data_IF_948026983594
#
_entry.id   IF_948026983594
#
_cell.length_a   1.000
_cell.length_b   1.000
_cell.length_c   1.000
_cell.angle_alpha   90.00
_cell.angle_beta   90.00
_cell.angle_gamma   90.00
#
_symmetry.space_group_name_H-M   'P 1'
#
loop_
_entity.id
_entity.type
_entity.pdbx_description
1 polymer ?
#
# COMPACT_ATOMS: atom_id res chain seq x y z
N UNK A 1 -6.79 5.26 77.93
CA UNK A 1 -6.36 6.57 78.16
C UNK A 1 -5.05 6.53 77.41
N UNK A 2 -4.67 7.01 76.07
CA UNK A 2 -5.06 7.31 74.93
C UNK A 2 -4.01 7.82 74.40
N UNK A 3 -4.05 7.94 72.83
CA UNK A 3 -3.47 8.56 71.74
C UNK A 3 -2.05 7.98 71.52
N UNK A 4 -1.52 7.90 70.19
CA UNK A 4 -1.51 8.20 68.74
C UNK A 4 -0.89 7.06 67.96
N UNK A 5 -1.64 6.41 67.01
CA UNK A 5 -0.46 6.30 65.94
C UNK A 5 -1.31 6.34 64.39
N UNK A 6 -0.61 7.51 63.59
CA UNK A 6 -1.02 7.91 62.36
C UNK A 6 0.15 6.03 61.88
N UNK A 7 -0.60 5.84 60.78
CA UNK A 7 -0.44 5.00 60.03
C UNK A 7 -0.65 5.36 58.20
N UNK A 8 -0.07 5.17 57.09
CA UNK A 8 -0.02 5.67 56.30
C UNK A 8 -0.92 4.58 55.37
N UNK A 9 -2.03 5.48 54.37
CA UNK A 9 -2.34 4.50 53.85
C UNK A 9 -1.98 3.89 52.63
N UNK A 10 -1.79 2.53 51.99
CA UNK A 10 -1.69 1.89 50.81
C UNK A 10 -2.95 0.68 50.45
N UNK A 11 -4.23 1.36 50.07
CA UNK A 11 -5.24 -0.02 50.47
C UNK A 11 -5.03 -0.91 48.75
N UNK A 12 -4.91 -1.53 48.98
CA UNK A 12 -5.37 -3.32 47.95
C UNK A 12 -6.69 -3.05 48.48
N UNK A 13 -7.70 -3.04 47.02
CA UNK A 13 -8.50 -3.61 46.67
C UNK A 13 -8.50 -4.46 45.30
N UNK A 14 -8.73 -5.94 45.51
CA UNK A 14 -9.44 -6.58 44.44
C UNK A 14 -10.59 -6.28 44.04
N UNK A 15 -10.97 -6.25 42.60
CA UNK A 15 -12.04 -6.74 42.13
C UNK A 15 -11.58 -7.36 41.14
N UNK A 16 -12.35 -8.75 41.40
CA UNK A 16 -12.37 -9.91 40.61
C UNK A 16 -13.14 -9.12 38.95
N UNK A 17 -12.62 -8.38 38.24
CA UNK A 17 -12.96 -8.65 36.84
C UNK A 17 -12.88 -9.70 36.11
N UNK A 18 -14.42 -10.67 36.48
CA UNK A 18 -14.84 -11.73 35.30
C UNK A 18 -15.41 -11.33 34.41
N UNK A 19 -14.72 -10.73 33.56
CA UNK A 19 -14.60 -10.22 31.80
C UNK A 19 -15.42 -11.54 31.53
N UNK A 20 -16.41 -11.62 31.79
CA UNK A 20 -17.40 -12.71 30.41
C UNK A 20 -17.11 -12.45 29.34
N UNK A 21 -16.97 -13.10 28.51
CA UNK A 21 -16.73 -12.59 26.98
C UNK A 21 -18.30 -12.86 26.73
N UNK A 22 -18.62 -11.46 26.60
CA UNK A 22 -20.07 -11.27 25.85
C UNK A 22 -19.67 -11.63 24.52
N UNK A 23 -20.11 -12.62 24.05
CA UNK A 23 -20.16 -13.60 22.39
C UNK A 23 -19.82 -12.12 21.91
N UNK A 24 -18.64 -11.91 21.08
CA UNK A 24 -18.57 -11.17 20.14
C UNK A 24 -19.58 -12.05 19.25
N UNK A 25 -21.07 -11.11 18.75
CA UNK A 25 -21.82 -11.96 17.87
C UNK A 25 -21.15 -11.69 17.17
N UNK A 26 -20.44 -13.16 16.49
CA UNK A 26 -19.78 -13.54 15.18
C UNK A 26 -21.15 -13.43 13.96
N UNK A 27 -20.69 -13.30 12.86
CA UNK A 27 -21.47 -13.40 11.38
C UNK A 27 -21.72 -15.00 10.97
N UNK A 28 -22.41 -15.43 10.95
CA UNK A 28 -22.38 -16.58 10.70
C UNK A 28 -22.75 -16.70 9.03
N UNK A 29 -21.74 -17.40 8.07
CA UNK A 29 -22.00 -17.45 6.27
C UNK A 29 -22.05 -18.51 6.09
N UNK A 30 -23.28 -18.63 5.31
CA UNK A 30 -23.14 -19.71 4.63
C UNK A 30 -22.87 -19.43 3.03
N UNK A 31 -21.49 -20.61 2.79
CA UNK A 31 -21.80 -20.85 1.17
C UNK A 31 -21.53 -22.51 1.10
N UNK A 32 -21.79 -22.40 -0.50
CA UNK A 32 -21.72 -24.08 -0.96
C UNK A 32 -20.72 -24.83 -1.14
N UNK A 33 -19.29 -24.30 -1.01
CA UNK A 33 -18.26 -24.43 -1.15
C UNK A 33 -17.17 -23.39 -0.50
N UNK A 34 -16.31 -24.15 0.92
CA UNK A 34 -15.51 -22.81 1.27
C UNK A 34 -14.13 -22.50 0.52
N UNK A 35 -14.32 -22.36 -1.29
CA UNK A 35 -12.66 -22.10 -1.83
C UNK A 35 -12.00 -21.41 -1.15
N UNK A 36 -10.71 -21.20 -1.34
CA UNK A 36 -9.26 -20.43 -1.56
C UNK A 36 -10.00 -19.00 -1.43
N UNK A 37 -10.49 -18.89 -2.74
CA UNK A 37 -11.36 -17.13 -3.10
C UNK A 37 -12.24 -16.97 -1.93
N UNK A 38 -13.03 -17.78 -1.78
CA UNK A 38 -14.29 -17.33 -0.40
C UNK A 38 -13.42 -16.87 0.67
N UNK A 39 -12.76 -17.76 0.88
CA UNK A 39 -11.88 -17.36 2.55
C UNK A 39 -11.14 -16.07 2.26
N UNK A 40 -10.54 -16.22 1.31
CA UNK A 40 -9.44 -15.09 1.47
C UNK A 40 -10.38 -13.82 1.13
N UNK A 41 -11.11 -13.57 0.49
CA UNK A 41 -11.98 -12.35 0.63
C UNK A 41 -13.50 -12.04 1.27
N UNK A 42 -13.94 -13.08 2.33
CA UNK A 42 -14.36 -12.64 3.48
C UNK A 42 -13.45 -12.54 5.21
N UNK A 43 -12.56 -12.78 4.39
CA UNK A 43 -11.54 -12.74 5.36
C UNK A 43 -11.41 -10.87 5.32
N UNK A 44 -10.67 -10.81 3.75
CA UNK A 44 -10.30 -9.35 4.13
C UNK A 44 -11.54 -9.00 4.06
N UNK A 45 -12.69 -8.55 3.91
CA UNK A 45 -13.62 -7.76 3.50
C UNK A 45 -14.21 -7.80 5.70
N UNK A 46 -14.51 -8.98 6.24
CA UNK A 46 -14.91 -8.92 7.29
C UNK A 46 -13.77 -8.31 8.60
N UNK A 47 -12.56 -9.34 8.34
CA UNK A 47 -11.53 -9.26 9.56
C UNK A 47 -10.92 -8.15 8.83
N UNK A 48 -10.66 -7.63 8.02
CA UNK A 48 -9.66 -6.72 7.76
C UNK A 48 -10.13 -5.05 7.73
N UNK A 49 -11.21 -5.38 6.54
CA UNK A 49 -11.72 -4.15 6.22
C UNK A 49 -12.93 -3.64 7.23
N UNK A 50 -13.79 -4.15 7.78
CA UNK A 50 -15.22 -4.32 8.79
C UNK A 50 -14.58 -4.21 10.55
N UNK A 51 -13.77 -4.94 10.32
CA UNK A 51 -13.62 -5.36 11.71
C UNK A 51 -14.40 -6.50 12.41
N UNK A 52 -15.01 -7.10 11.88
CA UNK A 52 -16.15 -8.03 12.21
C UNK A 52 -15.93 -9.03 12.43
N UNK A 53 -16.08 -10.05 13.13
CA UNK A 53 -15.80 -11.41 13.51
C UNK A 53 -17.05 -12.38 12.69
N UNK A 54 -16.34 -13.36 11.59
CA UNK A 54 -16.99 -14.02 11.05
C UNK A 54 -16.62 -15.74 11.05
N UNK A 55 -17.76 -16.43 10.42
CA UNK A 55 -17.53 -17.90 10.08
C UNK A 55 -17.85 -18.48 9.21
N UNK A 56 -17.65 -19.40 7.82
CA UNK A 56 -17.64 -20.00 6.68
C UNK A 56 -18.28 -21.48 7.33
N UNK A 57 -19.86 -21.25 7.00
CA UNK A 57 -20.61 -22.86 7.35
C UNK A 57 -20.99 -23.44 5.65
N UNK A 58 -20.85 -24.37 5.34
CA UNK A 58 -21.21 -25.01 3.98
C UNK A 58 -22.57 -26.30 4.57
N UNK A 59 -22.60 -26.56 6.08
CA UNK A 59 -23.37 -27.28 6.36
C UNK A 59 -25.07 -26.36 6.78
N UNK A 60 -26.29 -26.64 5.58
CA UNK A 60 -27.20 -25.87 5.71
C UNK A 60 -28.20 -26.08 7.13
N UNK A 61 -27.84 -27.57 7.79
CA UNK A 61 -28.58 -27.70 9.01
C UNK A 61 -28.04 -26.67 10.24
N UNK A 62 -27.03 -26.48 10.38
CA UNK A 62 -25.94 -26.37 11.45
C UNK A 62 -26.00 -24.49 11.14
N UNK A 63 -26.34 -24.61 9.69
CA UNK A 63 -26.65 -22.95 9.40
C UNK A 63 -28.72 -22.03 9.69
N UNK A 64 -29.21 -23.30 9.50
CA UNK A 64 -30.50 -22.75 9.59
C UNK A 64 -30.84 -22.79 11.11
N UNK A 65 -30.30 -23.98 11.92
CA UNK A 65 -29.98 -24.10 13.62
C UNK A 65 -29.40 -22.82 14.19
N UNK A 66 -28.97 -22.20 13.47
CA UNK A 66 -27.79 -20.83 14.19
C UNK A 66 -28.44 -20.07 14.73
N UNK A 67 -28.60 -19.84 15.90
CA UNK A 67 -29.28 -17.81 16.32
C UNK A 67 -28.32 -17.25 16.03
N UNK A 68 -27.11 -16.96 15.48
CA UNK A 68 -26.16 -16.19 14.64
C UNK A 68 -26.92 -15.10 13.93
N UNK A 69 -26.46 -13.68 13.85
CA UNK A 69 -26.62 -13.13 12.64
C UNK A 69 -26.07 -13.96 11.34
N UNK A 70 -26.49 -13.76 10.57
CA UNK A 70 -26.88 -14.78 9.23
C UNK A 70 -26.63 -14.15 7.65
N UNK A 71 -25.79 -14.05 6.80
CA UNK A 71 -25.89 -14.07 5.41
C UNK A 71 -25.66 -15.49 4.68
N UNK A 72 -26.27 -15.20 3.49
CA UNK A 72 -25.90 -16.67 2.47
C UNK A 72 -25.14 -15.62 1.51
N UNK A 73 -23.89 -16.54 0.94
CA UNK A 73 -23.57 -16.06 -0.25
C UNK A 73 -22.85 -17.37 -0.98
N UNK A 74 -24.13 -17.79 -2.42
CA UNK A 74 -24.72 -18.56 -3.59
C UNK A 74 -24.92 -18.62 -4.28
N UNK A 75 -25.55 -19.07 -5.66
CA UNK A 75 -26.30 -19.54 -6.28
C UNK A 75 -27.91 -18.91 -6.47
N UNK A 76 -28.13 -19.71 -4.97
CA UNK A 76 -29.89 -19.80 -4.33
C UNK A 76 -29.81 -18.57 -2.61
N UNK A 77 -31.10 -18.14 -2.78
CA UNK A 77 -30.98 -17.81 -0.75
C UNK A 77 -30.87 -18.38 0.00
N UNK A 78 -31.33 -20.04 0.19
CA UNK A 78 -32.06 -20.85 0.65
C UNK A 78 -32.11 -20.48 2.40
N UNK A 79 -32.77 -19.52 2.60
CA UNK A 79 -33.56 -18.94 3.91
C UNK A 79 -33.99 -17.61 3.34
N UNK A 80 -34.81 -16.89 4.38
CA UNK A 80 -34.82 -15.72 4.47
C UNK A 80 -33.77 -14.61 5.19
N UNK A 81 -32.74 -14.93 5.72
CA UNK A 81 -31.35 -14.06 5.99
C UNK A 81 -31.29 -13.41 4.35
N UNK A 82 -29.97 -12.25 4.97
CA UNK A 82 -29.61 -11.47 4.25
C UNK A 82 -28.71 -12.63 2.65
N UNK A 83 -29.05 -12.59 1.36
CA UNK A 83 -28.38 -13.31 0.51
C UNK A 83 -27.71 -11.79 -0.20
N UNK A 84 -26.47 -12.75 -1.24
CA UNK A 84 -25.90 -12.12 -1.67
C UNK A 84 -25.26 -12.94 -2.53
N UNK A 85 -26.22 -12.78 -4.34
CA UNK A 85 -25.58 -13.58 -5.61
C UNK A 85 -24.49 -13.84 -5.88
N UNK A 86 -23.84 -14.82 -5.72
CA UNK A 86 -22.64 -15.11 -6.18
C UNK A 86 -22.50 -15.27 -8.01
N UNK A 87 -21.83 -14.34 -8.84
CA UNK A 87 -21.52 -14.55 -10.18
C UNK A 87 -20.64 -15.84 -11.01
N UNK A 88 -20.37 -16.37 -9.79
CA UNK A 88 -19.04 -18.18 -9.80
C UNK A 88 -17.94 -17.94 -9.45
N UNK A 89 -17.13 -16.59 -10.24
CA UNK A 89 -15.89 -16.55 -9.58
C UNK A 89 -14.77 -17.09 -8.53
N UNK A 90 -15.65 -16.99 -7.38
CA UNK A 90 -15.09 -17.37 -6.24
C UNK A 90 -15.05 -18.56 -6.14
N UNK A 91 -15.58 -19.56 -6.97
CA UNK A 91 -15.81 -20.88 -6.92
C UNK A 91 -15.31 -21.76 -7.84
N UNK A 92 -14.46 -20.74 -9.05
CA UNK A 92 -13.56 -21.53 -9.82
C UNK A 92 -12.29 -21.39 -8.91
N UNK A 93 -11.41 -22.39 -10.44
CA UNK A 93 -9.71 -22.54 -9.91
C UNK A 93 -9.08 -22.24 -11.46
N UNK A 94 -7.76 -21.82 -11.12
CA UNK A 94 -7.34 -21.23 -12.36
C UNK A 94 -7.86 -19.79 -13.27
N UNK A 95 -7.19 -18.95 -14.08
CA UNK A 95 -7.45 -18.30 -14.27
C UNK A 95 -7.96 -17.89 -16.12
N UNK A 96 -9.36 -17.75 -15.74
CA UNK A 96 -10.06 -17.70 -17.28
C UNK A 96 -10.36 -16.68 -17.69
N UNK A 97 -10.53 -16.50 -18.62
CA UNK A 97 -11.08 -14.64 -19.16
C UNK A 97 -12.32 -14.27 -18.73
N UNK A 98 -12.07 -13.49 -18.44
CA UNK A 98 -13.50 -12.99 -17.86
C UNK A 98 -14.00 -11.58 -18.62
N UNK A 99 -15.02 -11.31 -19.10
CA UNK A 99 -15.48 -10.36 -19.64
C UNK A 99 -16.45 -9.71 -18.71
N UNK A 100 -15.51 -8.31 -18.35
CA UNK A 100 -16.38 -7.67 -17.32
C UNK A 100 -17.30 -6.35 -17.95
N UNK A 101 -18.97 -7.10 -17.53
CA UNK A 101 -19.69 -5.95 -17.73
C UNK A 101 -19.77 -5.00 -17.05
N UNK A 102 -19.44 -3.64 -16.85
CA UNK A 102 -20.15 -2.48 -16.04
C UNK A 102 -21.02 -2.15 -16.26
N UNK A 103 -21.48 -2.06 -15.22
CA UNK A 103 -22.73 -0.98 -14.83
C UNK A 103 -22.73 0.45 -13.83
N UNK A 104 -23.82 1.18 -13.83
CA UNK A 104 -24.07 2.35 -12.97
C UNK A 104 -24.61 1.95 -11.69
N UNK A 105 -24.35 1.57 -10.54
CA UNK A 105 -24.90 1.45 -9.02
C UNK A 105 -24.80 2.74 -8.45
N UNK A 106 -25.94 3.50 -7.62
CA UNK A 106 -25.63 4.46 -6.96
C UNK A 106 -25.04 5.34 -6.90
N UNK A 107 -24.20 5.50 -8.25
CA UNK A 107 -23.38 6.92 -8.94
C UNK A 107 -21.94 6.42 -9.01
N UNK A 108 -21.75 4.74 -8.87
CA UNK A 108 -20.50 3.87 -9.05
C UNK A 108 -20.18 3.33 -9.95
N UNK A 109 -19.53 2.68 -10.67
CA UNK A 109 -19.50 1.72 -11.33
C UNK A 109 -19.29 0.47 -10.75
N UNK A 110 -20.06 0.17 -10.77
CA UNK A 110 -20.04 -1.90 -10.47
C UNK A 110 -19.39 -3.18 -11.59
N UNK A 111 -19.17 -4.64 -11.46
CA UNK A 111 -18.98 -5.30 -12.14
C UNK A 111 -19.79 -6.67 -11.72
N UNK A 112 -19.52 -7.73 -12.66
CA UNK A 112 -20.15 -8.51 -12.11
C UNK A 112 -21.44 -8.66 -11.74
N UNK A 113 -22.47 -8.41 -12.68
CA UNK A 113 -24.31 -7.82 -11.91
C UNK A 113 -24.66 -9.43 -12.44
N UNK A 114 -25.29 -9.50 -11.25
CA UNK A 114 -26.25 -10.52 -11.13
C UNK A 114 -28.17 -10.49 -11.22
N UNK A 115 -28.55 -11.32 -11.42
CA UNK A 115 -29.84 -11.05 -12.53
C UNK A 115 -30.54 -11.87 -10.69
N UNK A 116 -31.59 -11.30 -10.22
CA UNK A 116 -31.86 -12.01 -9.13
C UNK A 116 -32.82 -10.94 -7.83
N UNK A 117 -33.98 -10.70 -7.61
CA UNK A 117 -34.45 -9.66 -7.15
C UNK A 117 -34.45 -10.17 -5.47
N UNK A 118 -34.15 -11.11 -4.91
CA UNK A 118 -34.05 -11.72 -3.62
C UNK A 118 -32.11 -11.21 -3.16
N UNK A 119 -31.45 -10.62 -4.07
CA UNK A 119 -29.81 -10.37 -3.83
C UNK A 119 -29.95 -8.95 -3.04
N UNK A 120 -29.57 -9.16 -2.28
CA UNK A 120 -28.96 -7.72 -1.48
C UNK A 120 -28.38 -6.39 -2.08
N UNK A 121 -27.74 -7.03 -3.17
CA UNK A 121 -27.00 -6.32 -4.33
C UNK A 121 -27.49 -6.98 -5.88
N UNK A 122 -27.17 -6.04 -6.96
CA UNK A 122 -27.42 -6.04 -8.66
C UNK A 122 -26.32 -6.58 -8.89
N UNK A 123 -25.00 -7.04 -8.12
CA UNK A 123 -23.69 -7.31 -8.55
C UNK A 123 -22.92 -8.35 -7.64
N UNK A 124 -22.40 -9.07 -7.51
CA UNK A 124 -21.54 -10.14 -6.60
C UNK A 124 -20.40 -9.05 -6.38
N UNK A 125 -20.29 -8.69 -5.23
CA UNK A 125 -19.66 -7.39 -4.55
C UNK A 125 -18.36 -8.76 -4.46
N UNK A 126 -18.20 -9.29 -3.51
CA UNK A 126 -17.31 -9.95 -2.99
C UNK A 126 -16.68 -10.49 -4.54
N UNK A 127 -16.71 -11.05 -5.93
CA UNK A 127 -16.35 -11.85 -7.05
C UNK A 127 -15.64 -10.15 -7.37
N UNK A 128 -16.17 -8.94 -7.08
CA UNK A 128 -15.85 -7.46 -7.33
C UNK A 128 -14.94 -7.01 -7.10
N UNK A 129 -14.75 -7.21 -5.20
CA UNK A 129 -13.36 -7.18 -4.46
C UNK A 129 -12.41 -7.97 -5.25
N UNK A 130 -12.60 -9.08 -5.02
CA UNK A 130 -11.28 -10.53 -5.57
C UNK A 130 -10.63 -10.18 -6.81
N UNK A 131 -11.48 -9.74 -7.56
CA UNK A 131 -10.98 -9.46 -9.19
C UNK A 131 -9.94 -8.17 -8.32
N UNK A 132 -10.15 -7.26 -8.08
CA UNK A 132 -9.33 -5.80 -8.23
C UNK A 132 -7.95 -6.43 -7.21
N UNK A 133 -8.02 -6.86 -6.04
CA UNK A 133 -7.42 -7.08 -5.03
C UNK A 133 -6.42 -8.55 -5.16
N UNK A 134 -6.80 -9.44 -6.04
CA UNK A 134 -6.34 -9.95 -6.76
C UNK A 134 -5.10 -9.95 -7.51
N UNK A 135 -5.41 -8.55 -8.71
CA UNK A 135 -4.97 -7.95 -9.70
C UNK A 135 -5.24 -9.19 -11.21
N UNK A 136 -6.29 -10.04 -10.77
CA UNK A 136 -6.48 -10.49 -12.03
C UNK A 136 -6.42 -10.33 -12.90
N UNK A 137 -6.73 -9.08 -13.96
CA UNK A 137 -6.05 -8.56 -14.95
C UNK A 137 -4.78 -8.92 -15.54
N UNK A 138 -3.75 -8.83 -14.16
CA UNK A 138 -2.28 -8.85 -14.60
C UNK A 138 -2.11 -10.29 -14.38
N UNK A 139 -2.74 -11.28 -14.32
CA UNK A 139 -2.44 -12.69 -14.49
C UNK A 139 -2.85 -13.25 -16.18
N UNK A 140 -3.76 -12.26 -17.10
CA UNK A 140 -3.77 -12.66 -18.35
C UNK A 140 -2.62 -11.95 -19.08
N UNK A 141 -2.82 -12.33 -20.08
CA UNK A 141 -1.77 -11.89 -21.46
C UNK A 141 -1.95 -9.99 -21.54
N UNK A 142 -0.79 -9.28 -21.26
CA UNK A 142 -0.85 -7.67 -21.82
C UNK A 142 0.57 -7.38 -22.37
N UNK A 143 0.33 -6.20 -22.93
CA UNK A 143 1.68 -5.45 -23.47
C UNK A 143 2.39 -4.47 -22.31
N UNK A 144 3.43 -5.02 -21.74
CA UNK A 144 4.01 -4.15 -20.74
C UNK A 144 4.91 -3.15 -21.15
N UNK A 145 4.95 -1.97 -20.29
CA UNK A 145 5.01 -0.54 -20.62
C UNK A 145 7.20 -0.78 -21.27
N UNK A 146 8.08 0.08 -21.52
CA UNK A 146 9.31 0.09 -21.15
C UNK A 146 10.10 -1.09 -20.30
N UNK A 147 9.41 -0.60 -19.43
CA UNK A 147 9.89 -1.21 -17.75
C UNK A 147 9.37 -2.49 -17.34
N UNK A 148 8.88 -2.78 -18.02
CA UNK A 148 8.67 -4.20 -18.02
C UNK A 148 7.38 -4.30 -17.09
N UNK A 149 6.31 -3.33 -16.82
CA UNK A 149 5.40 -2.75 -15.91
C UNK A 149 3.62 -3.12 -16.51
N UNK A 150 2.99 -3.29 -15.49
CA UNK A 150 0.72 -3.42 -15.96
C UNK A 150 1.13 -1.44 -15.65
N UNK A 151 0.17 -1.12 -16.65
CA UNK A 151 0.19 0.20 -16.98
C UNK A 151 -1.12 0.33 -16.42
N UNK A 152 -1.43 1.58 -16.01
CA UNK A 152 -2.97 2.06 -15.43
C UNK A 152 -4.21 2.21 -17.35
N UNK A 153 -3.29 2.35 -17.75
CA UNK A 153 -4.37 2.43 -19.52
C UNK A 153 -4.88 0.89 -19.61
N UNK A 154 -4.21 -0.21 -19.46
CA UNK A 154 -4.46 -1.10 -19.21
C UNK A 154 -5.63 -1.96 -18.38
N UNK A 155 -5.71 -1.37 -17.18
CA UNK A 155 -6.94 -1.63 -16.15
C UNK A 155 -7.89 -1.13 -16.13
N UNK A 156 -8.55 -1.82 -15.94
CA UNK A 156 -10.70 -2.12 -15.45
C UNK A 156 -10.67 -0.37 -14.78
N UNK A 157 -9.75 -0.60 -13.64
CA UNK A 157 -10.39 0.58 -12.96
C UNK A 157 -10.08 2.31 -14.08
N UNK A 158 -8.77 2.06 -14.52
CA UNK A 158 -8.79 3.44 -15.37
C UNK A 158 -9.98 3.25 -16.54
N UNK A 159 -10.19 1.94 -17.41
CA UNK A 159 -11.10 2.14 -18.51
C UNK A 159 -12.42 2.61 -18.22
N UNK A 160 -12.68 2.15 -16.88
CA UNK A 160 -14.55 2.92 -16.26
C UNK A 160 -14.45 4.20 -15.38
N UNK A 161 -12.97 4.68 -15.22
CA UNK A 161 -13.13 6.04 -14.59
C UNK A 161 -13.09 6.10 -13.25
N UNK A 162 -12.75 4.52 -12.68
CA UNK A 162 -13.21 4.31 -10.79
C UNK A 162 -11.35 4.68 -10.71
N UNK A 163 -10.80 4.69 -11.54
CA UNK A 163 -9.44 4.60 -10.50
C UNK A 163 -8.88 5.58 -9.55
N UNK A 164 -9.53 6.81 -9.82
CA UNK A 164 -9.55 7.49 -8.46
C UNK A 164 -10.43 7.49 -7.36
N UNK A 165 -10.62 6.43 -6.94
CA UNK A 165 -11.53 5.93 -5.96
C UNK A 165 -11.17 4.54 -5.40
N UNK A 166 -11.38 4.13 -4.06
CA UNK A 166 -10.89 3.19 -2.96
C UNK A 166 -12.47 2.69 -3.30
N UNK A 167 -12.76 1.58 -4.52
CA UNK A 167 -13.76 1.18 -4.55
C UNK A 167 -14.15 -0.12 -3.69
N UNK A 168 -12.83 -0.96 -3.66
CA UNK A 168 -13.04 -2.01 -2.58
C UNK A 168 -13.50 -1.63 -1.55
N UNK A 169 -12.78 -0.62 -0.73
CA UNK A 169 -13.72 0.26 0.72
C UNK A 169 -14.55 0.78 0.46
N UNK A 170 -15.14 1.19 -0.53
CA UNK A 170 -16.77 1.99 -0.55
C UNK A 170 -17.56 0.38 -0.60
N UNK A 171 -17.54 -0.68 -1.19
CA UNK A 171 -18.41 -1.96 -1.41
C UNK A 171 -18.02 -2.41 0.02
N UNK A 172 -17.22 -2.71 0.56
CA UNK A 172 -16.97 -3.01 1.68
C UNK A 172 -18.01 -2.00 2.79
N UNK A 173 -18.08 -0.89 3.21
CA UNK A 173 -18.80 -0.05 3.59
C UNK A 173 -20.35 -0.48 3.20
N UNK A 174 -20.49 -0.60 1.62
CA UNK A 174 -22.25 -0.63 1.62
C UNK A 174 -22.71 -2.33 2.07
N UNK A 175 -21.56 -3.01 2.19
CA UNK A 175 -21.85 -4.84 2.49
C UNK A 175 -22.47 -4.04 3.99
N UNK A 176 -21.11 -3.35 4.87
CA UNK A 176 -21.24 -3.02 5.96
C UNK A 176 -23.09 -2.65 6.59
N UNK A 177 -23.12 -1.38 5.40
CA UNK A 177 -24.63 -0.97 5.41
C UNK A 177 -25.79 -1.52 5.01
N UNK A 178 -25.73 -2.66 4.44
CA UNK A 178 -26.80 -4.05 4.17
C UNK A 178 -27.05 -4.35 5.20
N UNK A 179 -25.90 -4.95 5.97
CA UNK A 179 -26.14 -5.98 7.37
C UNK A 179 -25.97 -4.95 8.32
N UNK A 180 -25.78 -3.81 8.51
CA UNK A 180 -26.34 -3.22 9.88
C UNK A 180 -27.83 -2.77 9.66
N UNK A 181 -28.32 -2.46 8.37
CA UNK A 181 -29.99 -2.64 8.01
C UNK A 181 -30.79 -3.49 8.48
N UNK A 182 -30.28 -4.65 8.27
CA UNK A 182 -30.97 -5.65 8.53
C UNK A 182 -31.14 -6.63 9.83
N UNK A 183 -29.85 -5.93 10.36
CA UNK A 183 -29.04 -6.41 12.06
C UNK A 183 -28.57 -5.31 12.53
N UNK A 184 -29.55 -4.40 13.53
CA UNK A 184 -29.40 -3.35 13.87
C UNK A 184 -28.29 -3.41 15.35
N UNK A 185 -28.66 -4.61 15.88
CA UNK A 185 -28.07 -5.22 16.87
C UNK A 185 -26.16 -5.28 16.75
N UNK A 186 -26.03 -5.50 15.33
CA UNK A 186 -24.57 -5.83 15.55
C UNK A 186 -23.39 -4.30 15.33
N UNK A 187 -22.64 -4.16 16.00
CA UNK A 187 -21.76 -3.29 16.35
C UNK A 187 -20.41 -3.72 15.78
N UNK A 188 -20.18 -2.68 14.69
CA UNK A 188 -18.76 -2.84 13.72
C UNK A 188 -17.41 -1.87 14.58
N UNK A 189 -16.65 -2.02 14.54
CA UNK A 189 -15.47 -1.11 15.29
C UNK A 189 -15.18 0.28 14.29
N UNK A 190 -14.70 1.11 15.19
CA UNK A 190 -14.86 2.28 14.81
C UNK A 190 -13.33 2.01 14.06
N UNK A 191 -13.29 2.61 12.93
CA UNK A 191 -11.78 2.85 12.22
C UNK A 191 -11.64 4.23 11.91
N UNK A 192 -10.16 4.87 11.96
CA UNK A 192 -9.81 5.98 12.03
C UNK A 192 -8.79 5.82 10.77
N UNK A 193 -8.78 7.23 9.51
CA UNK A 193 -7.99 7.62 9.21
C UNK A 193 -6.79 7.56 9.36
N UNK A 194 -5.60 7.09 8.35
CA UNK A 194 -4.36 7.26 8.72
C UNK A 194 -3.41 7.77 7.60
N UNK A 195 -2.31 7.90 7.71
CA UNK A 195 -1.00 8.81 7.19
C UNK A 195 0.40 8.09 7.34
N UNK A 196 0.52 7.89 6.13
CA UNK A 196 2.27 7.15 5.93
C UNK A 196 2.85 7.75 4.86
N UNK A 197 3.60 8.53 4.73
CA UNK A 197 4.25 8.96 4.16
C UNK A 197 5.86 7.88 3.97
N UNK A 198 6.06 7.71 2.75
CA UNK A 198 7.49 6.52 2.05
C UNK A 198 8.49 7.39 1.22
N UNK A 199 9.52 7.33 1.23
CA UNK A 199 10.53 7.79 0.90
C UNK A 199 11.17 6.72 -0.05
N UNK A 200 11.56 6.87 -1.59
CA UNK A 200 12.39 5.92 -1.89
C UNK A 200 13.86 6.93 -2.31
N UNK A 201 15.22 6.49 -1.51
CA UNK A 201 16.31 6.91 -1.94
C UNK A 201 17.13 6.08 -2.99
N UNK A 202 16.81 6.74 -4.41
CA UNK A 202 17.55 6.06 -5.07
C UNK A 202 18.95 6.37 -5.45
N UNK A 203 19.13 7.84 -5.12
CA UNK A 203 20.27 8.30 -4.96
C UNK A 203 20.26 9.39 -4.12
N UNK A 204 20.59 9.24 -2.59
CA UNK A 204 21.32 9.93 -1.70
C UNK A 204 22.07 11.65 -1.66
N UNK A 205 22.61 11.66 -2.58
CA UNK A 205 23.53 12.59 -3.22
C UNK A 205 23.16 12.64 -4.92
N UNK A 206 23.55 14.31 -5.23
CA UNK A 206 23.88 14.39 -6.83
C UNK A 206 24.92 14.59 -7.02
N UNK A 207 25.93 15.04 -6.22
CA UNK A 207 27.50 15.48 -6.38
C UNK A 207 28.53 14.87 -5.55
N UNK A 208 28.09 14.27 -4.02
CA UNK A 208 29.29 14.12 -3.29
C UNK A 208 29.20 12.44 -3.68
N UNK A 209 29.92 12.19 -2.59
CA UNK A 209 30.14 10.49 -2.64
C UNK A 209 30.16 9.77 -3.75
N UNK A 210 29.37 10.11 -4.95
CA UNK A 210 30.05 9.57 -6.40
C UNK A 210 31.04 8.60 -6.70
N UNK A 211 32.16 9.09 -5.96
CA UNK A 211 33.66 9.17 -6.29
C UNK A 211 34.06 9.63 -7.74
N UNK A 212 35.64 9.84 -8.09
CA UNK A 212 35.78 10.38 -8.32
C UNK A 212 35.60 9.98 -10.21
N UNK A 213 35.58 8.84 -11.02
CA UNK A 213 35.00 8.60 -12.07
C UNK A 213 33.66 9.25 -12.37
N UNK A 214 32.35 9.12 -11.68
CA UNK A 214 31.34 10.01 -11.94
C UNK A 214 31.23 11.20 -12.02
N UNK A 215 32.24 11.90 -10.83
CA UNK A 215 32.71 13.18 -10.97
C UNK A 215 32.76 13.74 -11.99
N UNK A 216 33.74 13.30 -12.68
CA UNK A 216 34.53 13.57 -14.49
C UNK A 216 33.65 13.95 -14.98
N UNK A 217 32.98 12.51 -15.28
CA UNK A 217 31.96 12.24 -15.93
C UNK A 217 30.75 12.91 -15.95
N UNK A 218 30.35 13.85 -15.04
CA UNK A 218 29.35 14.58 -14.65
C UNK A 218 30.11 16.23 -15.46
N UNK A 219 31.25 16.55 -15.01
CA UNK A 219 32.22 17.18 -15.73
C UNK A 219 31.62 17.54 -17.54
N UNK A 220 32.50 16.51 -17.66
CA UNK A 220 32.36 16.31 -19.40
C UNK A 220 30.98 16.56 -20.10
N UNK A 221 29.65 15.92 -19.63
CA UNK A 221 28.40 15.90 -19.58
C UNK A 221 27.98 17.56 -19.45
N UNK A 222 28.48 18.34 -18.43
CA UNK A 222 27.89 19.78 -18.63
C UNK A 222 28.71 20.23 -19.60
N UNK A 223 30.03 20.15 -19.64
CA UNK A 223 30.42 20.79 -20.65
C UNK A 223 30.16 20.50 -21.84
N UNK A 224 30.08 19.26 -22.34
CA UNK A 224 29.01 19.31 -23.76
C UNK A 224 27.99 19.86 -23.37
N UNK A 225 27.03 19.99 -22.80
CA UNK A 225 25.59 20.58 -22.70
C UNK A 225 25.86 22.33 -22.59
N UNK A 226 27.37 22.64 -22.18
CA UNK A 226 27.53 23.87 -22.03
C UNK A 226 26.80 24.50 -20.63
N UNK A 227 26.67 23.44 -19.66
CA UNK A 227 25.97 24.13 -18.74
C UNK A 227 27.16 24.79 -17.32
N UNK A 228 27.23 25.65 -17.57
CA UNK A 228 28.38 26.31 -16.97
C UNK A 228 28.25 26.65 -14.93
N UNK A 229 26.49 26.45 -14.74
CA UNK A 229 25.97 26.88 -13.52
C UNK A 229 25.66 25.24 -12.91
N UNK A 230 25.50 24.11 -13.43
CA UNK A 230 25.81 22.75 -13.24
C UNK A 230 27.32 22.73 -12.63
N UNK A 231 28.14 22.76 -13.77
CA UNK A 231 30.14 22.69 -13.35
C UNK A 231 30.08 24.04 -11.93
N UNK A 232 29.78 25.26 -11.92
CA UNK A 232 29.94 25.80 -11.11
C UNK A 232 29.55 25.72 -9.50
N UNK A 233 27.60 24.98 -9.39
CA UNK A 233 27.37 24.67 -8.63
C UNK A 233 28.19 23.02 -8.18
N UNK A 234 28.29 22.20 -8.76
CA UNK A 234 29.27 20.98 -8.60
C UNK A 234 30.48 21.22 -7.75
N UNK A 235 31.08 21.96 -8.73
CA UNK A 235 32.66 22.33 -7.69
C UNK A 235 32.30 22.59 -5.94
N UNK A 236 31.41 23.99 -6.06
CA UNK A 236 30.74 24.45 -4.91
C UNK A 236 30.68 23.18 -3.80
N UNK A 237 29.51 22.21 -4.30
CA UNK A 237 28.81 21.28 -3.16
C UNK A 237 30.15 20.40 -3.32
N UNK A 238 31.39 19.79 -3.61
CA UNK A 238 32.67 19.28 -3.67
C UNK A 238 33.52 19.44 -3.13
N UNK A 239 33.47 21.12 -2.79
CA UNK A 239 34.59 21.70 -1.74
C UNK A 239 33.90 21.87 -0.66
N UNK A 240 33.06 21.47 -0.33
CA UNK A 240 31.90 21.46 0.54
C UNK A 240 31.59 22.97 0.94
N UNK A 241 31.62 24.01 -0.04
CA UNK A 241 31.09 25.56 0.43
C UNK A 241 29.56 25.63 -0.11
N UNK A 242 28.86 24.40 -0.58
CA UNK A 242 27.31 24.42 -0.82
C UNK A 242 26.47 22.93 -0.75
N UNK A 243 25.77 23.21 -0.22
CA UNK A 243 24.75 21.83 0.30
C UNK A 243 24.55 21.20 -0.83
N UNK A 244 24.70 19.22 -1.04
CA UNK A 244 24.56 18.60 -2.04
C UNK A 244 22.71 18.46 -1.86
N UNK A 245 22.44 18.95 -3.56
CA UNK A 245 20.65 19.24 -3.47
C UNK A 245 20.00 17.90 -2.99
N UNK A 246 20.41 17.14 -2.91
CA UNK A 246 19.57 15.39 -3.03
C UNK A 246 20.06 15.50 -0.83
N UNK A 247 20.67 16.32 -0.44
CA UNK A 247 21.21 16.15 1.07
C UNK A 247 19.83 16.33 1.53
N UNK A 248 18.71 15.95 1.54
CA UNK A 248 17.23 16.50 2.18
C UNK A 248 16.85 16.02 3.56
N UNK A 249 17.75 15.33 3.50
CA UNK A 249 17.20 14.43 5.21
C UNK A 249 17.07 14.84 6.32
N UNK A 250 18.33 15.79 6.56
CA UNK A 250 17.98 16.60 7.84
C UNK A 250 16.33 17.38 7.82
N UNK A 251 15.99 18.05 6.61
CA UNK A 251 14.83 18.25 6.42
C UNK A 251 13.56 17.57 6.62
N UNK A 252 13.49 16.33 6.19
CA UNK A 252 12.72 15.20 6.38
C UNK A 252 12.44 14.91 8.04
N UNK A 253 13.60 14.59 8.49
CA UNK A 253 13.97 14.19 9.84
C UNK A 253 13.14 15.42 11.00
N UNK A 254 12.81 16.88 10.47
CA UNK A 254 12.14 17.72 11.04
C UNK A 254 10.62 17.87 10.68
N UNK A 255 10.49 17.21 9.54
CA UNK A 255 9.31 17.74 9.17
C UNK A 255 8.48 16.13 9.83
N UNK A 256 9.35 14.55 10.22
CA UNK A 256 8.97 13.47 11.45
C UNK A 256 8.48 14.09 12.69
N UNK A 257 9.41 14.92 13.15
CA UNK A 257 9.35 15.49 14.31
C UNK A 257 8.59 16.56 14.57
N UNK A 258 8.29 17.26 13.60
CA UNK A 258 7.22 18.37 13.84
C UNK A 258 5.61 17.57 14.00
N UNK A 259 5.27 16.90 12.61
CA UNK A 259 3.76 16.41 12.12
C UNK A 259 4.14 15.01 13.11
N UNK A 260 4.87 14.11 13.83
CA UNK A 260 4.70 13.32 14.58
C UNK A 260 4.70 12.24 13.27
N UNK A 261 5.45 11.73 12.46
CA UNK A 261 5.63 11.52 11.50
C UNK A 261 6.09 10.24 11.48
N UNK A 262 5.76 8.73 11.11
CA UNK A 262 6.31 7.39 10.94
C UNK A 262 6.34 6.95 9.78
N UNK A 263 7.63 7.76 9.01
CA UNK A 263 7.98 6.80 7.33
C UNK A 263 8.71 5.81 7.44
N UNK A 264 8.40 5.37 6.06
CA UNK A 264 9.10 4.13 5.59
C UNK A 264 10.28 4.71 4.34
N UNK A 265 11.64 4.24 4.38
CA UNK A 265 11.79 4.86 3.29
C UNK A 265 12.68 3.20 3.12
N UNK A 266 13.20 3.32 1.66
CA UNK A 266 13.09 2.34 0.65
C UNK A 266 14.95 2.85 0.14
N UNK A 267 15.67 1.80 0.63
CA UNK A 267 17.06 1.95 0.30
C UNK A 267 17.68 1.74 -1.20
N UNK A 268 17.86 2.26 -2.07
CA UNK A 268 18.30 1.45 -3.37
C UNK A 268 20.28 0.78 -2.77
N UNK A 269 20.24 -0.59 -2.24
CA UNK A 269 20.88 -1.12 -2.10
C UNK A 269 22.21 -1.77 -3.14
N UNK A 270 21.63 -1.81 -4.26
CA UNK A 270 21.90 -2.72 -5.55
C UNK A 270 23.80 -2.17 -5.91
N UNK A 271 23.86 -2.89 -6.99
CA UNK A 271 25.08 -2.72 -7.57
C UNK A 271 24.84 -1.33 -8.68
N UNK A 272 25.56 -0.66 -8.92
CA UNK A 272 25.98 0.20 -10.30
C UNK A 272 25.70 -0.18 -11.29
N UNK A 273 24.35 0.46 -12.14
CA UNK A 273 23.61 -0.30 -13.33
C UNK A 273 23.55 0.49 -14.43
N UNK A 274 22.76 0.37 -15.57
CA UNK A 274 22.16 1.30 -16.28
C UNK A 274 20.82 2.07 -15.58
N UNK A 275 20.09 1.47 -15.15
CA UNK A 275 18.69 2.04 -14.52
C UNK A 275 19.03 2.55 -12.67
N UNK A 276 19.80 1.82 -12.31
CA UNK A 276 20.75 1.62 -10.60
C UNK A 276 21.68 2.79 -10.34
N UNK A 277 21.56 4.13 -9.97
CA UNK A 277 22.43 5.33 -9.67
C UNK A 277 22.82 5.48 -8.62
N UNK A 278 22.30 4.43 -7.91
CA UNK A 278 22.37 4.59 -5.85
C UNK A 278 24.10 4.94 -6.07
N UNK A 279 24.53 5.45 -4.65
CA UNK A 279 25.77 5.50 -4.20
C UNK A 279 26.63 3.79 -3.63
N UNK A 280 27.66 3.87 -4.04
CA UNK A 280 28.33 2.69 -3.86
C UNK A 280 27.89 2.09 -2.46
N UNK A 281 27.63 0.74 -2.35
CA UNK A 281 27.03 0.40 -1.13
C UNK A 281 28.03 0.31 0.02
N UNK A 282 29.38 0.04 -0.17
CA UNK A 282 30.63 0.12 0.30
C UNK A 282 30.96 1.80 1.42
N UNK A 283 30.75 2.61 0.58
CA UNK A 283 30.49 3.86 0.92
C UNK A 283 30.10 4.12 2.32
N UNK A 284 31.21 4.68 2.94
CA UNK A 284 30.97 5.05 5.06
C UNK A 284 29.96 6.03 4.87
N UNK A 285 30.01 6.89 4.03
CA UNK A 285 28.82 8.23 4.38
C UNK A 285 27.63 7.58 4.41
N UNK A 286 27.16 7.10 3.08
CA UNK A 286 25.95 6.11 2.73
C UNK A 286 25.76 5.91 4.06
N UNK A 287 26.75 4.71 4.14
CA UNK A 287 26.03 4.09 5.35
C UNK A 287 25.75 4.58 6.96
N UNK A 288 26.51 5.34 7.74
CA UNK A 288 26.49 6.27 8.48
C UNK A 288 25.45 6.92 7.75
N UNK A 289 24.53 7.09 6.80
CA UNK A 289 23.25 8.19 6.47
C UNK A 289 22.30 6.96 6.95
N UNK A 290 22.32 5.28 5.99
CA UNK A 290 21.47 4.73 6.43
C UNK A 290 20.80 4.66 7.81
N UNK A 291 22.03 4.07 8.38
CA UNK A 291 22.34 4.51 10.28
C UNK A 291 21.24 5.32 10.93
N UNK A 292 21.60 6.25 10.44
CA UNK A 292 20.77 7.72 10.99
C UNK A 292 19.49 7.73 11.01
N UNK A 293 19.19 7.19 9.78
CA UNK A 293 17.79 7.30 8.74
C UNK A 293 17.11 6.30 10.19
N UNK A 294 17.68 5.04 10.18
CA UNK A 294 17.22 4.00 10.96
C UNK A 294 16.78 3.98 12.48
N UNK A 295 17.78 5.01 13.08
CA UNK A 295 16.99 5.60 14.42
C UNK A 295 15.91 6.29 14.57
N UNK A 296 15.42 6.84 13.39
CA UNK A 296 14.06 7.16 13.93
C UNK A 296 12.89 6.97 12.68
N UNK A 297 13.07 5.99 11.86
CA UNK A 297 12.12 5.35 10.85
C UNK A 297 12.40 3.98 10.22
N UNK A 298 11.61 3.28 9.96
CA UNK A 298 11.12 2.19 9.53
C UNK A 298 12.24 1.79 8.18
N UNK A 299 13.01 1.00 7.62
CA UNK A 299 14.18 0.83 6.65
C UNK A 299 13.68 0.11 6.06
N UNK A 300 13.49 0.08 4.29
CA UNK A 300 12.85 -1.08 3.75
C UNK A 300 14.09 -1.37 2.54
N UNK A 301 14.13 -2.27 1.83
CA UNK A 301 15.15 -2.58 0.69
C UNK A 301 14.14 -1.72 -0.51
N UNK A 302 15.02 -1.03 -1.47
CA UNK A 302 14.62 -0.62 -2.48
C UNK A 302 15.31 -1.72 -3.87
N UNK A 303 14.64 -2.86 -4.16
CA UNK A 303 15.70 -3.81 -5.04
C UNK A 303 15.92 -3.36 -6.07
N UNK A 304 16.87 -3.18 -6.17
CA UNK A 304 17.69 -3.11 -8.00
C UNK A 304 16.58 -3.62 -9.04
N UNK A 305 16.92 -2.82 -9.96
CA UNK A 305 16.15 -3.05 -11.27
C UNK A 305 16.31 -5.06 -11.87
N UNK A 306 17.53 -5.13 -11.55
CA UNK A 306 17.71 -6.39 -12.36
C UNK A 306 17.31 -7.63 -11.32
N UNK A 307 16.84 -7.14 -10.44
CA UNK A 307 16.48 -8.04 -9.28
C UNK A 307 15.14 -9.11 -9.28
N UNK A 308 14.35 -8.68 -10.21
CA UNK A 308 13.38 -9.37 -10.57
C UNK A 308 13.68 -10.59 -11.66
N UNK A 309 14.46 -10.23 -12.15
CA UNK A 309 15.10 -11.74 -13.27
C UNK A 309 16.71 -12.47 -12.43
N UNK A 310 16.93 -11.95 -11.71
CA UNK A 310 18.03 -12.41 -11.24
C UNK A 310 17.36 -12.73 -9.37
N UNK A 311 17.40 -13.58 -8.87
CA UNK A 311 16.77 -13.26 -7.32
C UNK A 311 17.61 -13.40 -7.01
N UNK A 312 19.10 -14.31 -6.97
CA UNK A 312 20.47 -14.01 -6.40
C UNK A 312 20.89 -12.68 -5.61
N UNK A 313 20.55 -11.35 -6.67
CA UNK A 313 20.90 -10.13 -6.52
C UNK A 313 20.14 -9.62 -5.32
N UNK A 314 18.78 -10.67 -5.11
CA UNK A 314 17.89 -9.64 -4.05
C UNK A 314 18.22 -9.93 -2.43
N UNK A 315 18.83 -11.73 -2.82
CA UNK A 315 19.38 -12.11 -1.28
C UNK A 315 20.93 -11.05 -1.01
N UNK A 316 21.60 -10.64 -2.08
CA UNK A 316 22.74 -10.22 -1.56
C UNK A 316 22.57 -9.18 -1.28
N UNK A 317 21.57 -8.04 -1.60
CA UNK A 317 21.08 -6.81 -1.53
C UNK A 317 20.41 -6.55 -0.10
N UNK A 318 19.51 -7.63 0.40
CA UNK A 318 18.51 -7.65 1.42
C UNK A 318 19.86 -7.86 2.41
N UNK A 319 20.63 -9.06 2.27
CA UNK A 319 21.87 -9.03 3.43
C UNK A 319 23.00 -7.91 3.66
N UNK A 320 23.58 -7.28 2.31
CA UNK A 320 24.42 -6.14 2.45
C UNK A 320 23.54 -5.22 3.55
N UNK A 321 22.19 -4.61 3.31
CA UNK A 321 21.50 -3.57 3.58
C UNK A 321 21.37 -4.21 5.30
N UNK A 322 21.00 -5.26 5.61
CA UNK A 322 21.13 -5.79 6.69
C UNK A 322 22.21 -5.62 8.25
N UNK A 323 23.27 -5.86 7.30
CA UNK A 323 24.44 -6.13 7.25
C UNK A 323 24.76 -4.04 8.19
N UNK A 324 24.38 -3.56 7.15
CA UNK A 324 24.54 -1.76 7.57
C UNK A 324 23.80 -1.58 9.06
N UNK A 325 22.62 -1.62 9.20
CA UNK A 325 21.19 -1.80 10.06
C UNK A 325 21.39 -2.48 11.25
N UNK A 326 22.24 -3.56 11.40
CA UNK A 326 22.26 -4.74 12.46
C UNK A 326 21.03 -4.74 12.67
N UNK A 327 19.71 -5.17 12.02
CA UNK A 327 18.46 -5.24 11.84
C UNK A 327 17.96 -6.27 10.55
N UNK A 328 16.63 -7.06 10.79
CA UNK A 328 16.08 -7.77 10.05
C UNK A 328 15.67 -6.69 8.95
N UNK A 329 15.47 -6.75 7.33
CA UNK A 329 15.03 -6.19 6.63
C UNK A 329 13.74 -7.07 5.81
N UNK A 330 12.66 -6.34 6.36
CA UNK A 330 11.61 -7.50 6.52
C UNK A 330 10.35 -6.48 5.05
N UNK A 331 10.56 -5.50 4.39
CA UNK A 331 9.55 -4.24 3.98
C UNK A 331 10.04 -4.36 2.39
N UNK A 332 10.03 -4.16 1.40
CA UNK A 332 10.52 -3.99 0.21
C UNK A 332 9.21 -2.82 -0.73
N UNK A 333 10.23 -2.25 -1.77
CA UNK A 333 9.25 -1.27 -2.75
C UNK A 333 10.36 -1.46 -4.02
N UNK A 334 9.79 -2.23 -5.62
CA UNK A 334 10.66 -2.21 -6.07
C UNK A 334 10.96 -1.14 -6.70
N UNK A 335 12.02 -0.93 -7.32
CA UNK A 335 12.87 0.34 -7.79
C UNK A 335 11.93 0.18 -9.30
N UNK A 336 11.71 1.76 -9.73
CA UNK A 336 11.14 1.58 -11.11
C UNK A 336 9.00 1.22 -11.02
N UNK A 337 8.91 0.92 -9.64
CA UNK A 337 7.39 -0.05 -9.40
C UNK A 337 7.36 -1.02 -10.20
N UNK A 338 8.63 -1.70 -10.33
CA UNK A 338 8.85 -2.98 -11.47
C UNK A 338 8.24 -4.36 -10.81
N UNK A 339 6.75 -4.60 -10.56
CA UNK A 339 5.99 -5.32 -10.11
C UNK A 339 5.31 -6.57 -11.27
N UNK A 340 5.93 -7.76 -11.19
CA UNK A 340 5.11 -8.65 -12.21
C UNK A 340 5.02 -9.69 -11.35
N UNK A 341 3.55 -9.65 -11.40
CA UNK A 341 2.90 -11.05 -10.76
C UNK A 341 2.74 -12.35 -11.43
N UNK A 342 2.86 -13.25 -10.74
CA UNK A 342 3.47 -13.64 -9.34
C UNK A 342 4.88 -13.88 -8.91
N UNK A 343 5.26 -13.12 -9.66
CA UNK A 343 6.82 -13.91 -9.79
C UNK A 343 7.53 -12.72 -8.81
N UNK A 344 7.76 -11.42 -8.70
CA UNK A 344 8.16 -10.51 -7.93
C UNK A 344 7.87 -10.95 -6.55
N UNK A 345 6.20 -11.23 -6.18
CA UNK A 345 6.22 -11.51 -4.57
C UNK A 345 6.51 -12.95 -4.31
N UNK A 346 6.57 -13.70 -5.47
CA UNK A 346 7.32 -14.58 -4.73
C UNK A 346 8.63 -14.86 -4.26
N UNK A 347 9.21 -14.06 -5.27
CA UNK A 347 11.37 -13.77 -4.74
C UNK A 347 11.00 -13.46 -3.42
N UNK A 348 10.55 -12.19 -3.35
CA UNK A 348 10.10 -11.16 -1.97
C UNK A 348 9.70 -12.62 -0.50
N UNK A 349 8.81 -12.95 -1.08
CA UNK A 349 8.64 -14.13 0.32
C UNK A 349 9.57 -15.24 0.15
N UNK A 350 10.61 -15.68 -0.42
CA UNK A 350 11.39 -16.36 -0.45
C UNK A 350 12.25 -15.78 0.54
N UNK A 351 12.79 -14.18 0.30
CA UNK A 351 13.51 -13.63 1.16
C UNK A 351 13.10 -13.51 2.56
N UNK A 352 12.11 -13.55 2.88
CA UNK A 352 11.44 -13.46 4.16
C UNK A 352 10.92 -12.20 4.71
N UNK A 353 10.72 -11.20 3.33
CA UNK A 353 9.49 -9.83 3.25
C UNK A 353 8.17 -10.43 3.53
N UNK A 354 8.23 -9.32 4.51
CA UNK A 354 6.83 -9.36 4.71
C UNK A 354 5.45 -8.55 4.68
N UNK A 355 6.19 -7.10 3.86
CA UNK A 355 5.43 -6.21 3.49
C UNK A 355 6.47 -5.32 2.31
N UNK A 356 5.48 -5.34 1.15
CA UNK A 356 5.26 -5.09 0.49
C UNK A 356 4.69 -3.51 0.35
N UNK A 357 5.33 -2.69 -0.62
CA UNK A 357 4.85 -1.46 -0.78
C UNK A 357 4.74 -0.68 -2.48
N UNK A 358 4.88 -2.06 -3.44
CA UNK A 358 4.77 -1.85 -4.60
C UNK A 358 3.88 -1.26 -5.50
N UNK A 359 2.34 -2.09 -5.09
CA UNK A 359 1.25 -1.48 -5.54
C UNK A 359 1.12 -0.14 -5.67
N UNK A 360 1.31 0.39 -6.72
CA UNK A 360 0.46 1.67 -7.27
C UNK A 360 1.26 2.06 -8.44
N UNK A 361 0.61 2.87 -9.45
CA UNK A 361 0.89 3.13 -10.93
C UNK A 361 1.93 4.27 -11.19
N UNK A 362 3.03 4.04 -11.88
CA UNK A 362 3.66 5.20 -11.84
C UNK A 362 3.75 6.24 -12.92
N UNK A 363 2.25 5.85 -13.62
CA UNK A 363 1.98 7.10 -14.85
C UNK A 363 0.97 7.67 -14.64
N UNK A 364 0.22 7.32 -13.32
CA UNK A 364 -1.59 8.03 -13.14
C UNK A 364 -1.38 7.89 -11.56
N UNK A 365 -1.85 8.67 -10.46
CA UNK A 365 -2.44 8.56 -8.91
C UNK A 365 -3.67 7.52 -8.89
N UNK A 366 -3.68 6.94 -7.86
CA UNK A 366 -5.35 6.50 -7.70
C UNK A 366 -4.69 4.65 -7.05
N UNK A 367 -5.89 4.31 -7.41
CA UNK A 367 -6.22 3.29 -6.73
C UNK A 367 -5.77 1.82 -7.69
N UNK A 368 -4.42 1.55 -7.56
CA UNK A 368 -4.06 0.13 -8.25
C UNK A 368 -4.86 -1.20 -8.23
N UNK A 369 -5.11 -1.13 -7.11
CA UNK A 369 -6.29 -2.84 -6.52
C UNK A 369 -7.45 -2.28 -6.17
N UNK A 370 -7.97 -0.99 -6.35
CA UNK A 370 -8.94 -0.99 -5.61
C UNK A 370 -9.15 -0.39 -4.40
N UNK A 371 -8.08 -0.57 -3.59
CA UNK A 371 -8.14 -0.69 -2.16
C UNK A 371 -6.88 0.55 -1.16
N UNK A 372 -7.09 1.24 -0.21
CA UNK A 372 -6.57 1.90 0.48
C UNK A 372 -5.80 1.50 1.30
N UNK A 373 -6.06 0.42 1.78
CA UNK A 373 -6.05 -0.45 3.36
C UNK A 373 -5.18 -1.40 2.24
N UNK A 374 -3.81 -1.99 3.70
CA UNK A 374 -3.13 -3.17 3.09
C UNK A 374 -3.72 -4.41 3.64
N UNK A 375 -3.63 -5.19 2.63
CA UNK A 375 -3.97 -6.86 2.22
C UNK A 375 -2.97 -7.79 2.01
N UNK A 376 -3.21 -9.02 2.39
CA UNK A 376 -2.43 -10.06 1.92
C UNK A 376 -2.75 -10.28 0.71
N UNK A 377 -1.69 -10.78 0.17
CA UNK A 377 -1.23 -11.37 -1.68
C UNK A 377 -2.16 -12.56 -1.71
N UNK A 378 -3.20 -12.86 -2.50
CA UNK A 378 -3.08 -14.06 -3.31
C UNK A 378 -2.95 -14.56 -4.62
N UNK A 379 -1.79 -15.52 -4.07
CA UNK A 379 -1.09 -16.18 -5.80
C UNK A 379 -2.25 -16.86 -6.40
N UNK A 380 -2.52 -15.86 -7.55
CA UNK A 380 -4.06 -16.78 -7.94
C UNK A 380 -3.51 -18.19 -8.50
N UNK A 381 -2.24 -18.23 -9.59
CA UNK A 381 -1.72 -19.65 -10.30
C UNK A 381 -1.86 -20.95 -8.90
N UNK A 382 -1.58 -19.89 -7.50
CA UNK A 382 -1.61 -21.17 -6.39
C UNK A 382 -2.52 -21.48 -5.89
N UNK A 383 -3.51 -20.81 -6.20
CA UNK A 383 -5.04 -20.29 -5.97
C UNK A 383 -5.23 -20.76 -3.80
N UNK A 384 -3.68 -19.60 -3.60
CA UNK A 384 -3.23 -19.57 -2.05
C UNK A 384 -3.42 -17.97 -1.80
N UNK A 385 -4.00 -17.93 -0.13
CA UNK A 385 -3.24 -16.48 0.33
C UNK A 385 -2.11 -16.67 0.84
N UNK A 386 -0.98 -16.08 0.89
CA UNK A 386 0.11 -15.94 1.17
C UNK A 386 0.21 -14.72 2.61
N UNK A 387 1.24 -14.84 3.33
CA UNK A 387 1.64 -14.03 4.18
C UNK A 387 2.08 -12.74 3.96
N UNK A 388 2.79 -12.31 2.76
CA UNK A 388 3.04 -10.94 2.33
C UNK A 388 2.09 -9.95 2.35
N UNK A 389 2.40 -8.97 3.15
CA UNK A 389 1.40 -8.37 3.14
C UNK A 389 1.65 -6.52 2.25
N UNK A 390 0.77 -6.68 1.35
CA UNK A 390 0.58 -5.13 -0.02
C UNK A 390 0.01 -3.88 0.93
N UNK A 391 0.58 -3.17 0.91
CA UNK A 391 0.49 -1.69 1.01
C UNK A 391 0.35 -1.06 -0.09
N UNK A 392 -1.01 -0.44 -0.99
CA UNK A 392 -1.14 0.15 -2.10
C UNK A 392 -0.99 1.52 -2.03
N UNK A 393 0.17 2.69 -2.66
CA UNK A 393 0.25 3.90 -2.63
C UNK A 393 -0.77 4.78 -3.66
N UNK A 394 -0.93 5.86 -3.02
CA UNK A 394 -1.74 6.32 -3.99
C UNK A 394 -1.44 7.29 -5.14
N UNK A 395 -0.23 8.00 -4.61
CA UNK A 395 0.56 8.99 -5.25
C UNK A 395 2.09 9.52 -5.24
N UNK A 396 2.59 9.47 -6.08
CA UNK A 396 4.20 9.70 -6.21
C UNK A 396 4.58 11.05 -6.89
N UNK A 397 5.32 11.49 -6.53
CA UNK A 397 6.37 12.66 -6.41
C UNK A 397 6.50 13.05 -8.03
N UNK A 398 7.13 11.87 -8.75
CA UNK A 398 7.42 11.78 -10.02
C UNK A 398 5.91 11.76 -11.02
N UNK A 399 5.18 10.74 -10.37
CA UNK A 399 4.11 10.58 -11.27
C UNK A 399 3.45 12.12 -11.81
N UNK A 400 2.83 13.09 -10.64
CA UNK A 400 2.50 13.81 -10.50
C UNK A 400 3.32 14.98 -11.43
N UNK A 401 4.85 15.13 -11.52
CA UNK A 401 5.74 16.08 -12.08
C UNK A 401 5.90 15.86 -13.08
N UNK A 402 6.24 14.49 -13.70
CA UNK A 402 7.17 13.77 -14.96
C UNK A 402 6.09 12.85 -16.01
N UNK A 403 5.14 12.43 -15.75
CA UNK A 403 4.25 11.91 -16.29
C UNK A 403 3.22 12.43 -16.84
N UNK A 404 2.81 13.71 -15.34
CA UNK A 404 1.27 14.14 -15.94
C UNK A 404 1.56 15.53 -16.27
N UNK A 405 2.64 16.19 -16.12
CA UNK A 405 3.41 17.53 -15.93
C UNK A 405 2.55 18.80 -15.15
N UNK A 406 1.71 18.63 -13.76
CA UNK A 406 1.58 19.11 -13.48
C UNK A 406 2.34 20.71 -12.89
N UNK A 407 1.51 21.43 -12.67
CA UNK A 407 1.84 22.84 -11.62
C UNK A 407 1.74 22.22 -10.29
N UNK A 408 2.73 22.68 -9.38
CA UNK A 408 2.23 22.67 -8.23
C UNK A 408 1.04 22.79 -7.55
N UNK A 409 0.52 23.70 -7.79
CA UNK A 409 -1.35 23.58 -7.19
C UNK A 409 -1.62 22.86 -8.20
N UNK A 410 -1.81 22.61 -9.18
CA UNK A 410 -2.69 20.94 -9.71
C UNK A 410 -2.48 20.22 -8.81
N UNK A 411 -0.87 19.76 -8.95
CA UNK A 411 -0.70 18.79 -8.06
C UNK A 411 -0.96 18.63 -6.28
N UNK A 412 -1.44 19.92 -5.95
CA UNK A 412 -1.78 20.03 -4.75
C UNK A 412 -3.33 19.51 -4.79
N UNK A 413 -3.93 19.78 -5.74
CA UNK A 413 -5.33 19.95 -5.72
C UNK A 413 -5.82 18.26 -5.87
N UNK A 414 -5.14 17.52 -6.83
CA UNK A 414 -5.47 16.12 -7.21
C UNK A 414 -5.00 15.37 -5.77
N UNK A 415 -4.28 15.66 -5.54
CA UNK A 415 -3.36 15.36 -3.70
C UNK A 415 -4.44 15.35 -2.85
N UNK A 416 -5.24 16.48 -2.65
CA UNK A 416 -6.23 16.55 -1.78
C UNK A 416 -7.43 15.90 -2.42
N UNK A 417 -7.80 15.74 -3.43
CA UNK A 417 -9.12 14.82 -3.74
C UNK A 417 -9.15 13.57 -3.35
N UNK A 418 -7.84 12.76 -3.26
CA UNK A 418 -7.41 11.33 -3.21
C UNK A 418 -7.42 11.19 -1.62
N UNK A 419 -6.61 11.91 -0.76
CA UNK A 419 -6.87 11.97 0.60
C UNK A 419 -8.34 12.50 0.94
N UNK A 420 -9.08 13.17 0.47
CA UNK A 420 -10.50 13.25 0.80
C UNK A 420 -11.47 11.97 0.36
N UNK A 421 -11.10 11.65 -0.91
CA UNK A 421 -11.85 9.51 -0.58
C UNK A 421 -11.10 8.75 0.11
N UNK A 422 -10.01 8.55 0.68
CA UNK A 422 -9.30 7.57 1.77
C UNK A 422 -10.42 8.08 3.07
N UNK A 423 -10.08 9.35 2.89
CA UNK A 423 -11.20 9.46 4.25
C UNK A 423 -12.09 9.29 4.59
N UNK A 424 -13.58 9.35 3.41
CA UNK A 424 -14.55 8.89 3.59
C UNK A 424 -14.98 7.37 3.56
N UNK A 425 -13.42 6.99 3.89
CA UNK A 425 -13.65 5.19 4.22
C UNK A 425 -12.76 5.15 5.28
N UNK A 426 -12.23 5.76 6.32
CA UNK A 426 -11.40 5.87 6.91
C UNK A 426 -10.38 4.76 6.90
N UNK A 427 -10.09 5.12 5.31
CA UNK A 427 -8.73 4.28 5.35
C UNK A 427 -7.08 4.59 5.42
N UNK A 428 -6.50 3.98 4.70
CA UNK A 428 -4.90 4.49 5.04
C UNK A 428 -4.56 4.89 4.26
N UNK A 429 -3.73 6.31 4.10
CA UNK A 429 -3.20 7.20 2.48
C UNK A 429 -1.86 7.00 2.73
N UNK A 430 -1.12 6.30 1.72
CA UNK A 430 0.24 6.01 1.83
C UNK A 430 0.79 6.74 0.39
N UNK A 431 1.92 8.07 0.57
CA UNK A 431 2.25 8.24 -0.69
C UNK A 431 3.85 8.19 -0.70
N UNK A 432 4.29 8.30 -1.87
CA UNK A 432 5.69 7.76 -2.34
C UNK A 432 6.30 9.42 -2.79
N UNK A 433 7.76 9.12 -2.17
CA UNK A 433 8.69 10.91 -2.44
C UNK A 433 9.63 10.44 -2.67
N UNK A 434 10.72 11.23 -3.60
CA UNK A 434 12.10 11.34 -3.53
C UNK A 434 13.02 11.96 -2.21
N UNK A 435 13.79 11.83 -1.97
CA UNK A 435 14.69 12.74 -1.20
C UNK A 435 14.84 14.06 -2.15
N UNK A 436 14.96 13.74 -3.47
CA UNK A 436 15.85 15.26 -4.34
C UNK A 436 14.24 15.96 -4.37
N UNK A 437 12.83 15.63 -4.38
CA UNK A 437 11.66 16.26 -4.98
C UNK A 437 11.75 17.38 -3.86
N UNK A 438 12.35 16.88 -2.20
CA UNK A 438 12.31 18.51 -1.73
C UNK A 438 13.06 19.15 -1.83
N UNK A 439 14.51 19.05 -2.97
CA UNK A 439 15.55 19.85 -3.23
C UNK A 439 15.54 21.12 -3.35
N UNK A 440 14.13 21.83 -3.74
CA UNK A 440 14.07 23.28 -4.64
C UNK A 440 14.95 23.48 -5.42
N UNK A 441 15.28 22.18 -5.87
CA UNK A 441 16.65 22.29 -6.93
C UNK A 441 16.24 21.61 -8.43
N UNK A 442 16.69 22.60 -9.40
CA UNK A 442 16.31 21.76 -10.91
C UNK A 442 14.74 21.87 -11.20
N UNK A 443 14.63 20.58 -12.11
CA UNK A 443 13.30 20.11 -11.86
C UNK A 443 12.09 20.12 -10.76
N UNK A 444 12.78 20.26 -9.03
CA UNK A 444 11.87 20.30 -8.32
C UNK A 444 11.84 21.43 -7.35
N UNK A 445 12.09 22.70 -8.46
CA UNK A 445 11.90 23.57 -8.04
C UNK A 445 10.04 24.32 -7.52
N UNK A 446 9.80 24.99 -6.45
CA UNK A 446 8.00 24.66 -6.16
C UNK A 446 7.59 23.37 -6.02
N UNK A 447 8.51 22.39 -5.74
CA UNK A 447 7.65 20.85 -5.07
C UNK A 447 8.19 21.04 -3.81
N UNK A 448 8.97 21.44 -2.87
CA UNK A 448 8.72 21.37 -1.31
C UNK A 448 7.45 21.71 -0.63
N UNK A 449 6.79 22.93 -1.57
CA UNK A 449 5.44 23.28 -0.97
C UNK A 449 4.19 22.42 -1.55
N UNK A 450 4.66 21.40 -2.22
CA UNK A 450 3.77 19.91 -2.32
C UNK A 450 3.69 19.43 -1.49
N UNK A 451 4.87 18.92 -0.88
CA UNK A 451 4.77 18.35 -0.23
C UNK A 451 4.28 18.65 1.30
N UNK A 452 4.77 19.84 1.80
CA UNK A 452 3.87 20.45 2.71
C UNK A 452 3.06 20.86 3.10
N UNK A 453 2.29 20.89 1.91
CA UNK A 453 0.32 20.87 1.56
C UNK A 453 0.19 19.39 1.88
N UNK A 454 0.51 18.34 1.40
CA UNK A 454 0.48 17.41 1.64
C UNK A 454 0.29 16.67 2.95
N UNK A 455 1.32 17.28 3.70
CA UNK A 455 1.28 16.84 5.20
C UNK A 455 0.48 17.46 5.94
N UNK A 456 0.08 18.46 5.41
CA UNK A 456 -0.83 19.46 6.21
C UNK A 456 -2.29 18.63 5.99
N UNK A 457 -2.88 18.43 4.91
CA UNK A 457 -3.61 18.17 4.36
C UNK A 457 -4.18 16.87 4.88
N UNK A 458 -3.19 15.82 5.34
CA UNK A 458 -2.99 14.42 5.10
C UNK A 458 -2.93 13.78 6.69
N UNK A 459 -2.47 15.20 7.77
CA UNK A 459 -2.93 14.89 8.55
C UNK A 459 -4.09 14.49 9.18
N UNK A 460 -4.49 13.20 10.57
CA UNK A 460 -5.66 12.94 10.77
C UNK A 460 -6.58 13.83 11.83
#
# INVERSE_FOLDING_TARGET
MGIKNTIFFCALRSVNFFCTFEKMESLLVFVPKKSSRVRYVFRLVFNDLLKLPFSLTSDLDAFQSSDLHKLVYGEKPWSDDLFFKSSGLLFQRGIDSVELKAFDYEGLKAFFPVHDADSALPFDVFSSIFYLVSRYEEYQPYVPDKYGRFTAHLSVSSRLGILQKPMVNIWALMVKKIIQDRYPTIVFPVRHYRFVPTYDIDSAFAYRQKGLVRSMGGYLLALKELDWEDMFYRTRVLLGRARDPFDTFDLQIEYQKKYQLKPVYFILFGHYGQYDKNINTRNRTFRFLIKRIHDYARIGIHPSYNTGEYPELLHEEISLLEKVVNNEITTSRQHFLRLMLPHTYRNLIEEDISDDYTMGYAALPGFRAGICDSYHFYDLDMEVETKLRIHPFMVMDGTLRDYMKLTPADAIAQITALIEEVRKVNGTFISLWHNESLSEEKRWKGWRTVYEALIQKALP
#
